data_IF_164682785252
#
_entry.id   IF_164682785252
#
_cell.length_a   1.000
_cell.length_b   1.000
_cell.length_c   1.000
_cell.angle_alpha   90.00
_cell.angle_beta   90.00
_cell.angle_gamma   90.00
#
_symmetry.space_group_name_H-M   'P 1'
#
loop_
_entity.id
_entity.type
_entity.pdbx_description
1 polymer ?
#
# COMPACT_ATOMS: atom_id res chain seq x y z
N UNK A 1 -56.39 -7.25 -44.06
CA UNK A 1 -55.92 -8.43 -42.87
C UNK A 1 -54.50 -8.55 -43.04
N UNK A 2 -53.73 -7.68 -42.05
CA UNK A 2 -52.23 -7.65 -41.87
C UNK A 2 -51.72 -8.06 -40.72
N UNK A 3 -50.98 -9.30 -40.83
CA UNK A 3 -50.11 -9.91 -40.04
C UNK A 3 -49.40 -9.40 -38.79
N UNK A 4 -49.82 -9.40 -37.63
CA UNK A 4 -48.66 -8.34 -36.52
C UNK A 4 -48.27 -10.05 -36.46
N UNK A 5 -46.51 -9.67 -36.49
CA UNK A 5 -45.14 -10.57 -35.56
C UNK A 5 -45.58 -10.38 -33.96
N UNK A 6 -45.84 -11.43 -33.67
CA UNK A 6 -45.82 -11.78 -32.03
C UNK A 6 -44.37 -11.14 -31.29
N UNK A 7 -44.51 -9.76 -30.61
CA UNK A 7 -43.49 -9.67 -29.48
C UNK A 7 -43.35 -10.59 -28.84
N UNK A 8 -42.06 -11.30 -28.77
CA UNK A 8 -41.34 -11.71 -27.79
C UNK A 8 -41.10 -11.06 -26.58
N UNK A 9 -42.31 -10.88 -25.64
CA UNK A 9 -41.57 -9.81 -23.78
C UNK A 9 -40.95 -11.07 -23.11
N UNK A 10 -39.23 -10.26 -23.08
CA UNK A 10 -38.89 -11.03 -22.02
C UNK A 10 -39.18 -10.86 -21.12
N UNK A 11 -39.15 -11.27 -19.25
CA UNK A 11 -39.69 -11.14 -18.66
C UNK A 11 -38.60 -10.13 -17.80
N UNK A 12 -38.56 -9.23 -17.46
CA UNK A 12 -38.07 -8.67 -16.30
C UNK A 12 -38.30 -9.09 -15.55
N UNK A 13 -37.12 -9.92 -14.65
CA UNK A 13 -37.23 -10.36 -13.13
C UNK A 13 -36.02 -9.62 -12.57
N UNK A 14 -36.10 -8.41 -12.31
CA UNK A 14 -34.80 -7.93 -11.37
C UNK A 14 -34.91 -8.57 -10.26
N UNK A 15 -33.10 -9.07 -9.98
CA UNK A 15 -33.03 -9.79 -8.91
C UNK A 15 -31.91 -8.77 -8.69
N UNK A 16 -32.09 -7.00 -8.26
CA UNK A 16 -31.21 -6.40 -7.65
C UNK A 16 -30.70 -6.80 -6.08
N UNK A 17 -29.87 -7.81 -6.41
CA UNK A 17 -28.36 -8.13 -5.58
C UNK A 17 -27.89 -6.70 -5.09
N UNK A 18 -28.41 -6.45 -4.05
CA UNK A 18 -27.57 -5.47 -3.16
C UNK A 18 -26.65 -5.94 -3.10
N UNK A 19 -25.06 -5.51 -2.98
CA UNK A 19 -23.63 -6.29 -2.05
C UNK A 19 -23.03 -6.76 -3.38
N UNK A 20 -22.21 -5.91 -4.03
CA UNK A 20 -20.52 -6.11 -4.57
C UNK A 20 -20.03 -4.89 -4.60
N UNK A 21 -19.34 -4.76 -3.61
CA UNK A 21 -18.02 -3.27 -3.10
C UNK A 21 -17.92 -2.98 -4.77
N UNK A 22 -17.75 -1.76 -4.92
CA UNK A 22 -16.36 -0.90 -5.68
C UNK A 22 -15.83 -1.36 -6.93
N UNK A 23 -16.64 -1.48 -7.77
CA UNK A 23 -15.28 -2.16 -8.78
C UNK A 23 -14.22 -1.19 -9.19
N UNK A 24 -13.51 -1.20 -8.10
CA UNK A 24 -12.34 0.09 -8.43
C UNK A 24 -11.42 -1.07 -9.62
N UNK A 25 -11.57 -0.11 -10.76
CA UNK A 25 -11.09 0.04 -11.96
C UNK A 25 -9.79 -0.49 -11.97
N UNK A 26 -8.76 -0.88 -12.51
CA UNK A 26 -7.06 -1.18 -12.98
C UNK A 26 -7.05 0.62 -12.97
N UNK A 27 -7.43 1.48 -13.38
CA UNK A 27 -7.33 2.98 -13.87
C UNK A 27 -7.21 3.55 -12.56
N UNK A 28 -8.42 3.55 -11.81
CA UNK A 28 -8.98 4.09 -10.66
C UNK A 28 -7.95 3.56 -9.41
N UNK A 29 -7.45 2.40 -9.12
CA UNK A 29 -6.00 1.78 -8.74
C UNK A 29 -5.31 2.41 -8.64
N UNK A 30 -4.76 3.02 -9.82
CA UNK A 30 -3.26 3.66 -10.49
C UNK A 30 -3.26 4.85 -10.03
N UNK A 31 -4.51 5.44 -10.15
CA UNK A 31 -4.94 6.86 -9.49
C UNK A 31 -4.68 6.95 -7.85
N UNK A 32 -5.30 6.85 -7.33
CA UNK A 32 -5.20 6.21 -6.10
C UNK A 32 -3.89 5.83 -5.12
N UNK A 33 -3.02 5.19 -6.05
CA UNK A 33 -1.38 5.03 -5.51
C UNK A 33 -1.19 5.71 -6.05
N UNK A 34 -1.01 6.91 -7.27
CA UNK A 34 -0.65 7.59 -7.70
C UNK A 34 -0.44 9.35 -6.92
N UNK A 35 -1.88 9.20 -6.01
CA UNK A 35 -2.15 10.14 -4.84
C UNK A 35 -1.27 10.20 -3.92
N UNK A 36 -1.69 8.81 -3.18
CA UNK A 36 -0.77 8.21 -2.60
C UNK A 36 0.76 7.97 -2.14
N UNK A 37 1.26 8.13 -3.21
CA UNK A 37 2.14 7.95 -3.48
C UNK A 37 2.96 9.41 -3.70
N UNK A 38 2.11 10.56 -4.26
CA UNK A 38 2.61 11.71 -3.98
C UNK A 38 2.67 12.47 -2.25
N UNK A 39 1.44 12.00 -1.90
CA UNK A 39 1.37 12.19 -0.79
C UNK A 39 2.71 11.85 0.84
N UNK A 40 2.84 10.53 -0.05
CA UNK A 40 4.27 10.30 0.84
C UNK A 40 5.33 10.58 0.43
N UNK A 41 6.01 11.04 -0.83
CA UNK A 41 6.59 11.95 -0.93
C UNK A 41 6.80 13.40 -0.37
N UNK A 42 5.41 13.98 -0.16
CA UNK A 42 5.11 15.62 0.83
C UNK A 42 5.82 14.94 1.77
N UNK A 43 5.09 13.74 2.77
CA UNK A 43 5.12 13.46 4.37
C UNK A 43 6.66 13.83 4.32
N UNK A 44 7.60 12.44 3.49
CA UNK A 44 9.36 12.21 3.66
C UNK A 44 9.64 13.70 3.45
N UNK A 45 9.21 15.07 2.81
CA UNK A 45 10.08 16.41 2.53
C UNK A 45 9.76 17.04 4.14
N UNK A 46 8.81 16.90 4.31
CA UNK A 46 8.38 17.22 5.86
C UNK A 46 8.86 16.82 6.78
N UNK A 47 9.34 15.27 6.96
CA UNK A 47 10.14 14.83 7.59
C UNK A 47 11.70 15.30 7.69
N UNK A 48 12.42 15.02 6.34
CA UNK A 48 13.52 15.60 6.22
C UNK A 48 13.63 16.63 7.32
N UNK A 49 12.47 17.79 7.02
CA UNK A 49 12.95 19.21 7.21
C UNK A 49 13.06 19.42 8.95
N UNK A 50 12.09 18.71 9.65
CA UNK A 50 11.64 18.51 11.08
C UNK A 50 13.71 17.43 11.39
N UNK A 51 13.56 16.23 10.66
CA UNK A 51 14.78 15.92 11.07
C UNK A 51 16.24 16.76 10.80
N UNK A 52 16.54 17.63 10.29
CA UNK A 52 17.53 18.94 9.94
C UNK A 52 17.16 19.43 11.41
N UNK A 53 16.00 20.01 11.53
CA UNK A 53 15.84 20.69 12.87
C UNK A 53 15.73 19.85 13.55
N UNK A 54 16.05 18.96 14.01
CA UNK A 54 15.74 17.80 15.28
C UNK A 54 17.42 17.79 15.24
N UNK A 55 18.25 17.42 14.53
CA UNK A 55 19.80 17.33 13.89
C UNK A 55 20.42 18.42 14.51
N UNK A 56 20.18 19.50 14.33
CA UNK A 56 20.44 21.22 14.46
C UNK A 56 20.46 21.12 15.95
N UNK A 57 19.37 20.56 16.57
CA UNK A 57 18.98 20.59 17.72
C UNK A 57 20.15 19.45 18.93
N UNK A 58 20.49 18.22 18.23
CA UNK A 58 21.30 17.21 19.01
C UNK A 58 22.43 17.43 18.61
N UNK A 59 23.01 18.06 17.75
CA UNK A 59 24.68 18.50 18.07
C UNK A 59 24.75 19.53 19.10
N UNK A 60 23.79 20.07 20.08
CA UNK A 60 23.83 20.42 21.19
C UNK A 60 24.40 19.35 21.90
N UNK A 61 24.72 18.32 21.93
CA UNK A 61 26.13 17.53 23.09
C UNK A 61 25.21 16.74 24.16
N UNK A 62 24.69 15.24 23.75
CA UNK A 62 24.14 14.16 24.77
C UNK A 62 25.00 13.22 25.03
N UNK A 63 25.05 12.79 25.93
CA UNK A 63 24.94 12.03 26.91
C UNK A 63 25.02 10.64 26.22
N UNK A 64 26.13 9.28 25.86
CA UNK A 64 25.49 7.90 25.62
C UNK A 64 26.26 7.06 26.74
N UNK A 65 26.03 6.11 26.82
CA UNK A 65 26.26 5.18 27.67
C UNK A 65 26.92 4.23 26.62
N UNK A 66 28.01 3.21 26.89
CA UNK A 66 28.70 2.24 26.15
C UNK A 66 27.91 1.04 25.82
N UNK A 67 26.63 0.72 27.28
CA UNK A 67 26.17 -0.12 27.13
C UNK A 67 25.15 -0.24 25.88
N UNK A 68 24.09 1.21 26.07
CA UNK A 68 22.84 1.90 24.61
C UNK A 68 23.56 1.29 23.45
N UNK A 69 24.87 1.03 23.34
CA UNK A 69 25.31 1.35 22.35
C UNK A 69 25.46 -0.59 21.72
N UNK A 70 25.86 -0.80 21.95
CA UNK A 70 25.71 -2.24 22.44
C UNK A 70 24.53 -3.35 22.07
N UNK A 71 23.46 -2.99 23.17
CA UNK A 71 22.09 -2.97 22.81
C UNK A 71 21.28 -2.40 21.82
N UNK A 72 21.53 -1.48 21.06
CA UNK A 72 21.05 -0.83 19.62
C UNK A 72 22.03 -1.65 18.49
N UNK A 73 23.42 -1.86 18.79
CA UNK A 73 23.86 -2.55 17.97
C UNK A 73 22.99 -4.33 17.56
N UNK A 74 22.75 -5.22 18.81
CA UNK A 74 22.24 -5.98 18.48
C UNK A 74 20.52 -6.08 18.33
N UNK A 75 20.19 -5.33 18.43
CA UNK A 75 18.34 -4.80 17.99
C UNK A 75 18.60 -4.52 16.17
N UNK A 76 19.68 -3.99 15.79
CA UNK A 76 19.54 -3.35 14.70
C UNK A 76 20.06 -4.54 13.90
N UNK A 77 20.30 -5.64 14.10
CA UNK A 77 21.13 -6.76 13.68
C UNK A 77 20.05 -7.64 13.62
N UNK A 78 18.90 -8.21 14.57
CA UNK A 78 18.26 -8.62 14.55
C UNK A 78 16.58 -8.25 13.80
N UNK A 79 16.57 -6.39 13.82
CA UNK A 79 15.64 -5.77 12.62
C UNK A 79 15.94 -5.84 11.49
N UNK A 80 17.13 -5.87 11.15
CA UNK A 80 17.85 -6.45 9.61
C UNK A 80 17.77 -7.29 9.12
N UNK A 81 18.00 -8.84 10.12
CA UNK A 81 17.69 -9.91 9.95
C UNK A 81 15.91 -10.17 9.20
N UNK A 82 15.18 -9.61 10.33
CA UNK A 82 13.86 -9.52 10.16
C UNK A 82 13.21 -8.76 8.69
N UNK A 83 13.87 -7.75 8.30
CA UNK A 83 13.48 -6.96 7.19
C UNK A 83 13.71 -7.87 6.26
N UNK A 84 14.85 -8.72 6.32
CA UNK A 84 15.16 -9.37 4.50
C UNK A 84 14.01 -10.41 4.51
N UNK A 85 13.30 -11.17 5.81
CA UNK A 85 12.82 -12.30 5.70
C UNK A 85 11.02 -11.44 5.27
N UNK A 86 11.13 -10.32 5.87
CA UNK A 86 9.96 -9.58 5.03
C UNK A 86 9.79 -9.26 4.09
N UNK A 87 11.01 -9.15 3.27
CA UNK A 87 10.92 -8.71 2.04
C UNK A 87 11.56 -9.78 1.13
N UNK A 88 11.71 -10.88 1.36
CA UNK A 88 11.38 -12.32 0.46
C UNK A 88 10.04 -12.43 0.78
N UNK A 89 9.38 -12.40 1.88
CA UNK A 89 7.77 -12.74 1.73
C UNK A 89 7.17 -11.88 1.24
N UNK A 90 6.85 -10.31 0.83
CA UNK A 90 6.75 -9.35 0.10
C UNK A 90 7.18 -9.99 -1.51
N UNK A 91 8.33 -10.13 -1.74
CA UNK A 91 8.60 -10.52 -3.52
C UNK A 91 7.77 -11.71 -3.64
N UNK A 92 7.84 -13.43 -2.67
CA UNK A 92 7.20 -14.14 -3.02
C UNK A 92 5.37 -13.79 -3.04
N UNK A 93 4.60 -13.29 -2.33
CA UNK A 93 4.11 -12.62 -2.36
C UNK A 93 3.32 -11.84 -4.01
N UNK A 94 4.44 -11.02 -4.44
CA UNK A 94 4.28 -10.54 -5.91
C UNK A 94 4.49 -11.58 -6.99
N UNK A 95 5.45 -12.31 -6.45
CA UNK A 95 5.55 -13.59 -7.43
C UNK A 95 4.39 -14.43 -7.69
N UNK A 96 3.38 -14.80 -6.08
CA UNK A 96 2.54 -15.74 -6.89
C UNK A 96 1.08 -15.06 -7.19
N UNK A 97 0.78 -13.65 -7.24
CA UNK A 97 -0.27 -12.58 -7.80
C UNK A 97 0.13 -12.62 -9.50
N UNK A 98 1.37 -12.60 -10.10
CA UNK A 98 1.47 -12.98 -11.27
C UNK A 98 1.48 -14.01 -11.69
N UNK A 99 1.48 -14.97 -11.17
CA UNK A 99 1.37 -16.35 -11.42
C UNK A 99 -0.38 -16.53 -11.31
N UNK A 100 -1.17 -15.85 -10.35
CA UNK A 100 -2.56 -16.14 -10.82
C UNK A 100 -3.29 -15.44 -11.74
N UNK A 101 -2.17 -14.39 -12.01
CA UNK A 101 -2.80 -13.58 -13.79
C UNK A 101 -2.74 -14.06 -14.85
N UNK A 102 -1.86 -15.66 -15.16
CA UNK A 102 -2.00 -15.68 -16.72
C UNK A 102 -3.22 -16.78 -16.85
#
# INVERSE_FOLDING_TARGET
MAINPVSFMSPTQSVNELNTGNKVTSADAQQQFAEALKDAIAGVNEQQNTSDMMTQKLISGGDVDLYEVMVASQKASITLNTTIEIRNKAVEAYQEIMRMSV
#
